data_IF_190353012333
#
_entry.id   IF_190353012333
#
_cell.length_a   1.000
_cell.length_b   1.000
_cell.length_c   1.000
_cell.angle_alpha   90.00
_cell.angle_beta   90.00
_cell.angle_gamma   90.00
#
_symmetry.space_group_name_H-M   'P 1'
#
loop_
_entity.id
_entity.type
_entity.pdbx_description
1 polymer ?
#
# COMPACT_ATOMS: atom_id res chain seq x y z
N UNK A 1 16.04 -20.13 -15.55
CA UNK A 1 15.12 -20.44 -14.66
C UNK A 1 14.61 -21.89 -14.15
N UNK A 2 15.11 -21.94 -13.00
CA UNK A 2 14.74 -23.83 -12.36
C UNK A 2 13.26 -23.73 -12.14
N UNK A 3 12.44 -24.16 -12.79
CA UNK A 3 11.03 -24.29 -11.71
C UNK A 3 11.14 -25.76 -11.19
N UNK A 4 11.64 -25.53 -9.68
CA UNK A 4 11.25 -26.74 -8.98
C UNK A 4 9.74 -26.98 -9.08
N UNK A 5 9.26 -27.84 -9.44
CA UNK A 5 7.89 -28.47 -9.46
C UNK A 5 8.30 -29.23 -8.13
N UNK A 6 7.86 -28.45 -7.05
CA UNK A 6 7.13 -29.33 -5.62
C UNK A 6 6.44 -30.31 -6.34
N UNK A 7 6.35 -31.87 -6.56
CA UNK A 7 5.28 -32.92 -6.15
C UNK A 7 4.43 -32.73 -5.41
N UNK A 8 2.91 -32.43 -5.63
CA UNK A 8 1.92 -31.99 -4.42
C UNK A 8 2.37 -33.66 -4.20
N UNK A 9 1.69 -33.33 -3.05
CA UNK A 9 1.64 -35.19 -2.05
C UNK A 9 0.02 -35.64 -3.06
N UNK A 10 -0.12 -36.81 -3.84
CA UNK A 10 -0.79 -37.45 -4.04
C UNK A 10 -1.74 -37.60 -3.12
N UNK A 11 -3.30 -36.82 -3.15
CA UNK A 11 -4.28 -37.01 -2.71
C UNK A 11 -4.86 -38.31 -3.36
N UNK A 12 -5.10 -39.20 -2.53
CA UNK A 12 -6.19 -40.23 -3.59
C UNK A 12 -7.29 -39.62 -3.74
N UNK A 13 -7.22 -38.86 -5.10
CA UNK A 13 -8.42 -38.20 -5.22
C UNK A 13 -9.37 -39.04 -5.84
N UNK A 14 -10.30 -39.60 -4.86
CA UNK A 14 -12.04 -40.61 -5.78
C UNK A 14 -12.18 -39.21 -6.82
N UNK A 15 -12.02 -40.24 -7.81
CA UNK A 15 -12.29 -39.64 -9.32
C UNK A 15 -13.89 -40.17 -9.04
N UNK A 16 -14.41 -39.20 -9.02
CA UNK A 16 -16.24 -38.92 -9.30
C UNK A 16 -16.17 -39.58 -10.40
N UNK A 17 -17.02 -40.32 -10.59
CA UNK A 17 -18.06 -40.92 -11.75
C UNK A 17 -19.08 -39.61 -12.51
N UNK A 18 -18.95 -39.90 -13.70
CA UNK A 18 -19.45 -38.04 -14.46
C UNK A 18 -21.01 -38.53 -13.64
N UNK A 19 -21.96 -39.70 -13.33
CA UNK A 19 -23.55 -39.50 -13.15
C UNK A 19 -22.90 -38.87 -11.48
N UNK A 20 -22.44 -38.57 -10.38
CA UNK A 20 -21.86 -38.33 -9.28
C UNK A 20 -21.61 -36.30 -9.63
N UNK A 21 -20.32 -36.53 -10.52
CA UNK A 21 -20.46 -34.90 -11.04
C UNK A 21 -21.49 -34.26 -11.27
N UNK A 22 -22.30 -34.70 -12.85
CA UNK A 22 -23.76 -34.34 -12.34
C UNK A 22 -24.94 -34.12 -11.47
N UNK A 23 -24.60 -35.03 -10.67
CA UNK A 23 -25.63 -34.51 -9.34
C UNK A 23 -24.74 -33.55 -8.82
N UNK A 24 -23.48 -33.50 -8.61
CA UNK A 24 -22.99 -32.57 -7.83
C UNK A 24 -23.04 -30.96 -8.29
N UNK A 25 -23.44 -30.99 -9.69
CA UNK A 25 -23.62 -29.60 -10.32
C UNK A 25 -24.83 -29.51 -10.22
N UNK A 26 -25.45 -30.29 -10.28
CA UNK A 26 -27.14 -30.22 -10.04
C UNK A 26 -27.65 -29.64 -8.40
N UNK A 27 -26.83 -30.14 -7.51
CA UNK A 27 -27.40 -29.52 -6.05
C UNK A 27 -26.43 -28.25 -5.76
N UNK A 28 -25.50 -28.17 -6.43
CA UNK A 28 -24.94 -26.79 -6.59
C UNK A 28 -25.72 -25.82 -6.41
N UNK A 29 -25.83 -24.57 -5.57
CA UNK A 29 -26.47 -23.53 -5.79
C UNK A 29 -25.57 -22.41 -5.28
N UNK A 30 -24.81 -21.39 -6.20
CA UNK A 30 -24.12 -20.51 -5.84
C UNK A 30 -24.89 -19.26 -4.52
N UNK A 31 -23.67 -18.91 -3.61
CA UNK A 31 -24.33 -18.01 -3.14
C UNK A 31 -24.42 -16.59 -3.64
N UNK A 32 -24.69 -15.54 -4.04
CA UNK A 32 -25.60 -14.37 -4.36
C UNK A 32 -24.24 -13.67 -4.23
N UNK A 33 -24.11 -13.36 -5.64
CA UNK A 33 -22.90 -12.35 -5.91
C UNK A 33 -23.29 -11.02 -5.22
N UNK A 34 -24.62 -10.41 -5.06
CA UNK A 34 -24.62 -9.19 -4.11
C UNK A 34 -25.66 -9.95 -3.06
N UNK A 35 -25.29 -9.90 -1.74
CA UNK A 35 -26.14 -10.09 -0.53
C UNK A 35 -27.26 -9.65 -0.21
N UNK A 36 -28.42 -10.22 0.32
CA UNK A 36 -29.77 -9.15 0.42
C UNK A 36 -29.60 -8.11 1.24
N UNK A 37 -29.61 -6.63 0.62
CA UNK A 37 -29.27 -5.51 1.37
C UNK A 37 -30.61 -4.59 1.75
N UNK A 38 -31.49 -3.98 2.86
CA UNK A 38 -31.79 -3.30 2.72
C UNK A 38 -31.87 -2.38 2.28
N UNK A 39 -33.44 -1.96 1.70
CA UNK A 39 -33.81 -0.82 1.16
C UNK A 39 -33.21 0.26 1.31
N UNK A 40 -32.98 0.71 2.78
CA UNK A 40 -32.66 2.04 3.79
C UNK A 40 -30.93 1.58 4.03
N UNK A 41 -30.10 0.75 3.72
CA UNK A 41 -28.61 0.86 3.67
C UNK A 41 -28.25 1.79 3.30
N UNK A 42 -27.58 2.63 3.89
CA UNK A 42 -26.93 3.78 3.22
C UNK A 42 -25.61 3.29 2.55
N UNK A 43 -25.21 2.18 2.01
CA UNK A 43 -24.80 1.77 0.49
C UNK A 43 -25.52 1.71 -0.50
N UNK A 44 -27.25 1.94 -0.29
CA UNK A 44 -28.10 1.70 -1.42
C UNK A 44 -28.64 3.36 -1.70
N UNK A 45 -27.84 4.40 -0.62
CA UNK A 45 -28.59 5.75 -0.37
C UNK A 45 -27.35 6.29 -0.16
N UNK A 46 -26.81 7.03 -1.52
CA UNK A 46 -25.02 7.03 -1.30
C UNK A 46 -25.88 8.46 -1.20
N UNK A 47 -24.84 9.54 -0.28
CA UNK A 47 -24.91 10.99 -0.58
C UNK A 47 -24.00 11.35 -1.83
N UNK A 48 -24.14 12.57 -2.12
CA UNK A 48 -23.82 12.73 -3.54
C UNK A 48 -22.71 14.51 -3.53
N UNK A 49 -21.93 14.10 -3.74
CA UNK A 49 -21.23 15.35 -3.33
C UNK A 49 -21.37 16.14 -4.69
N UNK A 50 -21.62 17.69 -4.85
CA UNK A 50 -21.92 17.93 -5.65
C UNK A 50 -20.31 19.29 -6.03
N UNK A 51 -19.83 19.25 -7.04
CA UNK A 51 -18.63 20.12 -7.66
C UNK A 51 -17.42 19.48 -7.21
N UNK A 52 -16.69 20.68 -7.11
CA UNK A 52 -15.39 20.17 -6.79
C UNK A 52 -15.12 20.21 -4.96
N UNK A 53 -14.43 18.93 -4.52
CA UNK A 53 -14.31 18.62 -3.26
C UNK A 53 -13.00 19.73 -2.55
N UNK A 54 -13.38 21.32 -2.48
CA UNK A 54 -12.85 22.15 -2.32
C UNK A 54 -12.36 22.58 -0.53
N UNK A 55 -12.12 23.37 0.00
CA UNK A 55 -12.25 23.49 1.26
C UNK A 55 -14.17 23.90 1.83
N UNK A 56 -14.95 23.59 0.68
CA UNK A 56 -16.36 23.54 1.01
C UNK A 56 -17.18 22.41 0.30
N UNK A 57 -17.76 21.28 0.84
CA UNK A 57 -18.45 20.84 -0.44
C UNK A 57 -19.71 20.45 0.19
N UNK A 58 -20.90 20.97 -1.05
CA UNK A 58 -22.15 21.03 -1.61
C UNK A 58 -22.77 19.18 -1.09
N UNK A 59 -23.24 18.79 -0.22
CA UNK A 59 -24.16 17.77 -0.45
C UNK A 59 -25.28 18.09 -0.32
N UNK A 60 -26.45 17.24 -1.06
CA UNK A 60 -28.26 17.43 -1.27
C UNK A 60 -28.13 18.93 -0.78
N UNK A 61 -27.88 19.91 -1.61
CA UNK A 61 -28.02 21.46 -1.76
C UNK A 61 -27.39 22.20 -0.28
N UNK A 62 -26.89 21.44 0.89
CA UNK A 62 -26.11 21.88 2.07
C UNK A 62 -24.54 22.25 1.81
N UNK A 63 -24.55 23.29 1.86
CA UNK A 63 -22.70 23.15 2.19
C UNK A 63 -22.13 23.10 3.84
N UNK A 64 -20.93 22.05 3.84
CA UNK A 64 -20.27 21.65 4.22
C UNK A 64 -18.56 21.82 5.05
N UNK A 65 -18.03 22.65 5.48
CA UNK A 65 -16.71 22.44 6.07
C UNK A 65 -16.32 20.81 5.20
N UNK A 66 -15.21 20.95 3.93
CA UNK A 66 -14.74 19.69 3.93
C UNK A 66 -13.89 19.29 5.04
N UNK A 67 -14.22 18.31 5.72
CA UNK A 67 -12.64 17.40 6.79
C UNK A 67 -12.39 15.97 6.40
N UNK A 68 -12.88 15.37 5.16
CA UNK A 68 -13.36 13.83 4.78
C UNK A 68 -11.71 13.63 3.71
N UNK A 69 -11.70 15.20 3.29
CA UNK A 69 -10.14 14.71 2.15
C UNK A 69 -8.99 15.06 2.60
N UNK A 70 -7.98 14.55 2.10
CA UNK A 70 -6.37 15.00 2.50
C UNK A 70 -6.09 15.89 1.14
N UNK A 71 -7.10 17.05 0.78
CA UNK A 71 -6.99 18.36 0.39
C UNK A 71 -5.92 19.18 1.60
N UNK A 72 -5.10 18.90 2.50
CA UNK A 72 -4.51 19.40 3.61
C UNK A 72 -3.49 21.36 2.84
N UNK A 73 -2.96 20.83 1.56
CA UNK A 73 -2.55 22.23 0.61
C UNK A 73 -3.25 22.97 -0.05
N UNK A 74 -4.77 22.55 -0.17
CA UNK A 74 -5.94 23.10 -0.96
C UNK A 74 -5.54 23.30 -2.30
N UNK A 75 -4.82 22.07 -2.68
CA UNK A 75 -4.93 22.41 -4.29
C UNK A 75 -5.92 22.15 -5.20
N UNK A 76 -7.12 21.66 -4.69
CA UNK A 76 -7.84 21.13 -5.41
C UNK A 76 -8.85 22.61 -6.25
N UNK A 77 -9.02 22.60 -7.22
CA UNK A 77 -9.45 24.04 -7.55
C UNK A 77 -7.97 25.01 -7.77
N UNK A 78 -7.52 24.57 -7.77
CA UNK A 78 -5.66 25.86 -8.32
C UNK A 78 -5.66 25.70 -9.84
N UNK A 79 -6.02 27.40 -9.76
CA UNK A 79 -5.94 27.66 -11.66
C UNK A 79 -4.84 26.94 -12.53
N UNK A 80 -3.64 27.79 -11.68
CA UNK A 80 -2.37 27.24 -12.10
C UNK A 80 -2.32 25.48 -12.40
N UNK A 81 -2.45 24.85 -11.87
CA UNK A 81 -2.63 22.97 -12.26
C UNK A 81 -3.38 22.71 -12.82
N UNK A 82 -4.63 23.53 -12.53
CA UNK A 82 -5.49 23.03 -13.89
C UNK A 82 -5.42 23.39 -15.39
N UNK A 83 -5.04 24.43 -15.48
CA UNK A 83 -4.34 25.13 -16.99
C UNK A 83 -2.99 24.07 -17.12
N UNK A 84 -2.10 24.30 -16.68
CA UNK A 84 -1.22 23.33 -16.94
C UNK A 84 -1.88 21.50 -17.63
N UNK A 85 -2.57 20.76 -16.25
CA UNK A 85 -2.96 19.68 -16.83
C UNK A 85 -4.16 19.73 -17.78
N UNK A 86 -4.92 20.78 -18.25
CA UNK A 86 -5.33 21.17 -19.83
C UNK A 86 -4.49 21.10 -20.76
N UNK A 87 -3.79 21.96 -20.84
CA UNK A 87 -2.34 21.65 -22.12
C UNK A 87 -2.27 20.28 -22.34
N UNK A 88 -1.71 19.28 -20.68
CA UNK A 88 -0.93 18.31 -21.00
C UNK A 88 -1.79 17.26 -21.60
N UNK A 89 -3.14 17.31 -21.45
CA UNK A 89 -4.06 16.51 -22.08
C UNK A 89 -4.61 16.94 -23.45
N UNK A 90 -4.64 17.91 -23.64
CA UNK A 90 -4.49 18.42 -25.30
C UNK A 90 -3.41 18.06 -25.96
N UNK A 91 -2.16 17.72 -25.41
CA UNK A 91 -0.68 17.32 -25.99
C UNK A 91 -1.32 15.69 -26.47
N UNK A 92 -1.10 14.57 -24.97
CA UNK A 92 -1.43 13.61 -24.69
C UNK A 92 -2.40 13.05 -25.16
N UNK A 93 -3.60 13.63 -24.64
CA UNK A 93 -5.08 13.11 -24.82
C UNK A 93 -5.48 12.61 -23.10
N UNK A 94 -6.29 12.03 -22.83
CA UNK A 94 -7.26 11.45 -21.23
C UNK A 94 -6.36 10.94 -20.92
N UNK A 95 -5.47 10.02 -21.08
CA UNK A 95 -4.97 8.28 -20.68
C UNK A 95 -3.41 8.23 -21.60
N UNK A 96 -3.24 7.37 -21.03
CA UNK A 96 -1.41 6.60 -21.44
C UNK A 96 -1.71 5.68 -21.66
N UNK A 97 -1.03 5.23 -22.94
CA UNK A 97 -1.14 4.23 -23.82
C UNK A 97 -1.01 2.23 -22.84
N UNK A 98 -0.41 2.64 -22.00
CA UNK A 98 -0.57 1.80 -20.95
C UNK A 98 0.51 1.67 -19.74
N UNK A 99 1.40 1.39 -19.29
CA UNK A 99 1.56 0.96 -18.18
C UNK A 99 2.95 1.83 -17.59
N UNK A 100 3.71 2.81 -17.17
CA UNK A 100 5.01 3.23 -17.06
C UNK A 100 6.18 2.93 -17.50
N UNK A 101 5.79 1.21 -17.38
CA UNK A 101 7.25 0.13 -18.05
C UNK A 101 6.98 -0.04 -19.54
N UNK A 102 5.82 0.33 -20.07
CA UNK A 102 5.25 0.04 -21.13
C UNK A 102 4.64 0.99 -22.47
N UNK A 103 5.34 2.17 -22.98
CA UNK A 103 4.24 2.96 -23.22
C UNK A 103 3.60 4.36 -22.72
N UNK A 104 3.46 3.64 -21.47
CA UNK A 104 2.30 4.60 -20.92
C UNK A 104 3.27 5.83 -19.76
N UNK A 105 4.44 6.47 -20.30
CA UNK A 105 5.45 7.32 -19.48
C UNK A 105 5.43 8.22 -20.38
N UNK A 106 5.25 9.87 -20.21
CA UNK A 106 5.76 11.12 -20.89
C UNK A 106 6.60 12.24 -20.09
N UNK A 107 6.97 12.80 -20.67
CA UNK A 107 7.47 13.92 -20.44
C UNK A 107 7.61 14.24 -18.83
N UNK A 108 6.01 14.99 -18.97
CA UNK A 108 5.74 15.27 -17.60
C UNK A 108 6.02 14.54 -16.21
N UNK A 109 5.64 13.11 -16.50
CA UNK A 109 6.03 12.24 -15.15
C UNK A 109 7.36 12.33 -15.23
N UNK A 110 8.64 12.45 -16.15
CA UNK A 110 10.31 12.50 -16.22
C UNK A 110 10.58 13.48 -15.15
N UNK A 111 9.90 14.99 -15.58
CA UNK A 111 9.98 15.92 -15.02
C UNK A 111 9.95 16.28 -13.81
N UNK A 112 8.89 15.37 -13.36
CA UNK A 112 7.81 15.73 -11.45
C UNK A 112 8.72 14.91 -10.91
N UNK A 113 9.39 13.80 -11.56
CA UNK A 113 10.07 12.64 -10.88
C UNK A 113 11.87 13.22 -10.48
N UNK A 114 12.29 13.94 -11.67
CA UNK A 114 13.49 14.54 -11.30
C UNK A 114 13.05 15.57 -10.11
N UNK A 115 11.98 16.99 -10.76
CA UNK A 115 11.96 17.99 -9.67
C UNK A 115 11.88 17.44 -8.14
N UNK A 116 10.93 16.40 -7.99
CA UNK A 116 10.61 15.47 -6.62
C UNK A 116 12.39 15.07 -5.93
N UNK A 117 12.60 14.73 -6.80
CA UNK A 117 14.13 13.88 -6.05
C UNK A 117 14.77 15.21 -5.96
N UNK A 118 14.84 16.07 -6.35
CA UNK A 118 15.74 17.65 -6.05
C UNK A 118 15.26 18.14 -5.01
N UNK A 119 14.05 18.14 -5.02
CA UNK A 119 12.82 19.04 -3.56
C UNK A 119 13.39 17.87 -2.33
N UNK A 120 13.45 16.72 -2.69
CA UNK A 120 13.32 15.94 -1.40
C UNK A 120 14.96 15.73 -1.12
N UNK A 121 16.10 16.06 -1.77
CA UNK A 121 17.34 15.92 -1.79
C UNK A 121 17.42 14.15 -1.55
N UNK A 122 16.97 13.52 -2.81
CA UNK A 122 17.49 11.99 -2.98
C UNK A 122 17.87 11.91 -4.31
N UNK A 123 18.76 10.27 -4.22
CA UNK A 123 19.19 10.14 -5.70
C UNK A 123 17.67 10.18 -6.55
N UNK A 124 16.23 9.39 -6.51
CA UNK A 124 15.91 9.22 -7.01
C UNK A 124 14.39 9.73 -6.73
N UNK A 125 13.54 9.71 -7.45
CA UNK A 125 12.02 10.10 -6.80
C UNK A 125 11.37 9.18 -8.15
N UNK A 126 10.40 7.86 -7.87
CA UNK A 126 9.39 7.33 -8.63
C UNK A 126 7.72 7.62 -8.53
N UNK A 127 7.24 8.21 -9.73
CA UNK A 127 5.79 8.37 -9.43
C UNK A 127 4.82 7.03 -9.63
N UNK A 128 3.87 7.40 -8.33
CA UNK A 128 2.94 6.16 -8.79
C UNK A 128 1.24 6.65 -9.20
N UNK A 129 0.64 5.98 -9.47
CA UNK A 129 -0.89 6.25 -9.56
C UNK A 129 -1.90 6.79 -8.42
N UNK A 130 -1.63 6.40 -7.45
CA UNK A 130 -2.24 6.67 -5.83
C UNK A 130 -1.67 6.46 -4.89
N UNK A 131 -2.20 6.81 -3.70
CA UNK A 131 -1.02 6.65 -2.56
C UNK A 131 -0.81 5.25 -2.21
N UNK A 132 -2.13 4.39 -1.93
CA UNK A 132 -2.53 2.91 -2.04
C UNK A 132 -1.79 2.18 -2.52
N UNK A 133 -1.58 1.89 -4.19
CA UNK A 133 -0.87 1.40 -4.80
C UNK A 133 0.69 1.82 -4.59
N UNK A 134 1.51 2.90 -4.24
CA UNK A 134 2.43 3.58 -3.99
C UNK A 134 3.10 2.53 -2.76
N UNK A 135 2.45 2.30 -1.80
CA UNK A 135 2.76 1.91 -0.57
C UNK A 135 2.71 0.12 -0.99
N UNK A 136 1.10 -0.49 -1.55
CA UNK A 136 0.98 -1.92 -1.68
C UNK A 136 2.04 -2.58 -2.50
N UNK A 137 2.97 -1.66 -3.77
CA UNK A 137 3.31 -2.21 -4.93
C UNK A 137 4.66 -1.97 -4.26
N UNK A 138 5.46 -1.00 -3.53
CA UNK A 138 6.69 -0.90 -2.89
C UNK A 138 6.80 -1.76 -1.76
N UNK A 139 6.31 -2.13 -0.79
CA UNK A 139 6.66 -3.41 0.21
C UNK A 139 6.76 -4.14 -0.37
N UNK A 140 6.30 -4.76 -1.46
CA UNK A 140 6.61 -6.51 -2.22
C UNK A 140 8.30 -6.13 -2.70
N UNK A 141 8.09 -4.77 -3.85
CA UNK A 141 9.44 -4.87 -4.15
C UNK A 141 10.79 -5.13 -3.71
N UNK A 142 10.63 -4.34 -2.44
CA UNK A 142 12.10 -4.22 -1.64
C UNK A 142 11.71 -5.70 -0.85
N UNK A 143 10.65 -6.12 -0.45
CA UNK A 143 10.70 -6.90 0.71
C UNK A 143 10.05 -8.65 0.28
N UNK A 144 10.87 -9.76 0.42
CA UNK A 144 10.14 -10.82 -0.15
C UNK A 144 10.20 -11.76 0.77
N UNK A 145 9.36 -13.06 -0.15
CA UNK A 145 9.34 -14.43 1.06
C UNK A 145 10.74 -14.70 1.39
N UNK A 146 11.09 -14.79 3.03
CA UNK A 146 12.47 -15.30 3.62
C UNK A 146 12.91 -13.87 3.98
N UNK A 147 12.08 -12.66 3.83
CA UNK A 147 12.33 -11.26 4.58
C UNK A 147 11.45 -11.07 5.67
N UNK A 148 12.12 -10.47 6.52
CA UNK A 148 11.85 -10.16 7.86
C UNK A 148 11.62 -8.50 7.71
N UNK A 149 10.11 -8.20 8.35
CA UNK A 149 9.51 -6.48 8.76
C UNK A 149 9.17 -6.35 9.98
N UNK A 150 9.91 -5.67 10.73
CA UNK A 150 9.25 -5.36 11.93
C UNK A 150 8.41 -3.67 11.76
N UNK A 151 6.99 -3.91 12.01
CA UNK A 151 6.33 -3.43 11.79
C UNK A 151 4.97 -2.84 12.72
N UNK A 152 5.05 -1.20 12.76
CA UNK A 152 4.10 -0.63 14.01
C UNK A 152 2.77 -0.99 13.70
N UNK A 153 2.02 -1.27 15.22
CA UNK A 153 0.20 -1.67 14.96
C UNK A 153 -0.59 -0.86 14.38
N UNK A 154 0.18 0.49 14.24
CA UNK A 154 -1.16 1.43 14.61
C UNK A 154 -1.09 1.52 12.45
N UNK A 155 -0.03 1.23 11.70
CA UNK A 155 -0.25 1.18 10.12
C UNK A 155 -1.23 1.30 9.30
N UNK A 156 -1.78 2.10 8.55
CA UNK A 156 -2.40 1.63 7.69
C UNK A 156 -2.86 0.96 6.67
N UNK A 157 -3.90 1.05 5.83
CA UNK A 157 -4.45 -0.86 5.54
C UNK A 157 -3.77 -1.11 4.07
N UNK A 158 -3.33 0.34 3.34
CA UNK A 158 -2.46 0.00 2.20
C UNK A 158 -1.22 -0.85 2.42
N UNK A 159 -0.40 -0.06 3.65
CA UNK A 159 0.97 -0.96 4.34
C UNK A 159 0.47 -2.29 4.16
N UNK A 160 -0.53 -2.59 5.50
CA UNK A 160 -0.82 -3.82 5.81
C UNK A 160 -1.10 -5.06 4.66
N UNK A 161 -1.56 -4.46 3.41
CA UNK A 161 -1.64 -5.16 2.02
C UNK A 161 -0.18 -4.96 1.30
N UNK A 162 0.47 -4.22 1.58
CA UNK A 162 1.96 -4.74 1.38
C UNK A 162 2.35 -5.40 1.29
N UNK A 163 2.18 -5.87 3.23
CA UNK A 163 3.07 -6.64 3.43
C UNK A 163 1.99 -8.44 3.77
N UNK A 164 1.21 -8.08 3.26
CA UNK A 164 0.80 -9.12 2.46
C UNK A 164 1.10 -10.09 1.60
N UNK A 165 1.13 -8.76 0.35
CA UNK A 165 1.68 -9.31 -0.42
C UNK A 165 3.10 -9.79 -1.14
N UNK A 166 4.14 -8.90 0.25
CA UNK A 166 5.17 -9.42 -0.05
C UNK A 166 6.05 -10.60 0.28
N UNK A 167 4.59 -11.26 1.33
CA UNK A 167 4.62 -13.09 2.06
C UNK A 167 6.54 -13.08 2.83
N UNK A 168 6.71 -11.55 3.04
CA UNK A 168 7.62 -11.61 4.36
C UNK A 168 7.59 -11.90 5.70
N UNK A 169 8.26 -12.33 6.20
CA UNK A 169 7.73 -12.64 7.63
C UNK A 169 7.48 -11.42 8.83
N UNK A 170 6.28 -10.99 9.12
CA UNK A 170 5.79 -9.48 9.78
C UNK A 170 6.40 -9.88 11.08
N UNK A 171 7.06 -9.08 11.92
CA UNK A 171 6.43 -9.10 13.51
C UNK A 171 5.91 -7.66 13.87
N UNK A 172 4.92 -7.54 14.42
CA UNK A 172 4.90 -6.51 14.55
C UNK A 172 5.02 -5.75 16.04
N UNK A 173 5.25 -4.88 16.22
CA UNK A 173 5.50 -3.86 17.97
C UNK A 173 4.14 -2.89 18.38
N UNK A 174 3.91 -2.85 19.27
CA UNK A 174 3.01 -1.87 19.89
C UNK A 174 2.86 -0.57 19.11
N UNK A 175 2.23 0.78 19.03
CA UNK A 175 2.52 1.36 18.39
C UNK A 175 3.24 2.44 19.37
N UNK A 176 3.89 3.25 18.35
CA UNK A 176 4.83 4.21 18.93
C UNK A 176 5.98 3.41 19.68
N UNK A 177 6.07 2.13 20.00
CA UNK A 177 7.06 1.64 21.47
C UNK A 177 7.79 0.94 21.02
N UNK A 178 9.13 2.18 21.24
CA UNK A 178 10.25 1.98 20.76
C UNK A 178 10.73 0.53 21.47
N UNK A 179 10.64 0.36 22.89
CA UNK A 179 10.84 -0.57 24.12
C UNK A 179 10.95 -1.88 23.07
N UNK A 180 9.44 -1.89 22.65
CA UNK A 180 9.43 -2.91 22.13
C UNK A 180 9.38 -3.66 20.53
N UNK A 181 10.15 -2.50 19.87
CA UNK A 181 10.84 -2.49 18.72
C UNK A 181 12.10 -2.97 18.37
N UNK A 182 12.64 -2.38 20.05
CA UNK A 182 14.13 -3.03 20.26
C UNK A 182 14.09 -4.51 20.90
N UNK A 183 13.29 -4.72 21.97
CA UNK A 183 12.78 -5.82 21.82
C UNK A 183 12.82 -6.86 21.26
N UNK A 184 12.56 -6.77 19.97
CA UNK A 184 12.08 -7.70 18.77
C UNK A 184 13.73 -7.81 17.90
N UNK A 185 13.67 -6.48 17.88
CA UNK A 185 15.39 -6.71 17.23
C UNK A 185 16.53 -7.41 17.63
N UNK A 186 16.71 -7.40 19.40
CA UNK A 186 17.42 -8.18 19.83
C UNK A 186 16.73 -9.72 19.79
N UNK A 187 15.88 -9.83 19.97
CA UNK A 187 15.31 -11.59 19.44
C UNK A 187 15.84 -11.70 18.04
N UNK A 188 15.84 -11.11 17.63
CA UNK A 188 16.14 -11.26 16.22
C UNK A 188 17.84 -11.50 15.99
N UNK A 189 18.37 -10.39 16.59
CA UNK A 189 19.87 -10.64 16.51
C UNK A 189 20.54 -12.06 17.27
N UNK A 190 19.71 -12.27 18.36
CA UNK A 190 20.32 -13.66 18.92
C UNK A 190 20.14 -14.69 18.08
N UNK A 191 19.14 -14.88 17.02
CA UNK A 191 18.89 -15.65 15.81
C UNK A 191 19.63 -15.82 15.33
N UNK A 192 19.92 -14.44 14.57
CA UNK A 192 21.07 -14.36 13.30
C UNK A 192 21.99 -15.09 14.01
N UNK A 193 22.52 -14.67 15.43
CA UNK A 193 23.91 -15.38 16.01
C UNK A 193 24.18 -17.21 15.75
N UNK A 194 22.67 -17.06 15.76
CA UNK A 194 22.74 -18.96 16.06
C UNK A 194 22.87 -20.03 14.57
N UNK A 195 22.70 -18.65 13.45
CA UNK A 195 22.85 -19.14 12.14
C UNK A 195 23.10 -18.22 11.18
N UNK A 196 24.67 -17.76 11.18
CA UNK A 196 25.36 -16.78 10.28
C UNK A 196 25.29 -16.57 9.01
N UNK A 197 24.87 -17.52 8.69
CA UNK A 197 24.65 -18.09 7.15
C UNK A 197 23.64 -17.96 6.44
N UNK A 198 22.33 -18.40 7.06
CA UNK A 198 21.27 -17.80 6.96
C UNK A 198 20.69 -15.89 7.04
N UNK A 199 21.56 -15.75 8.49
CA UNK A 199 21.55 -14.09 8.41
C UNK A 199 21.75 -13.38 7.97
N UNK A 200 22.72 -13.65 6.89
CA UNK A 200 23.37 -13.43 5.51
C UNK A 200 22.20 -12.93 4.02
N UNK A 201 21.31 -13.99 4.53
CA UNK A 201 20.22 -13.69 3.24
C UNK A 201 19.54 -13.20 3.80
N UNK A 202 19.12 -13.18 4.81
CA UNK A 202 17.75 -12.32 4.98
C UNK A 202 17.95 -11.08 5.34
N UNK A 203 16.91 -10.16 4.27
CA UNK A 203 16.82 -8.78 4.51
C UNK A 203 16.08 -8.39 5.68
N UNK A 204 15.97 -7.28 6.40
CA UNK A 204 15.33 -6.75 7.70
C UNK A 204 15.44 -5.40 6.96
N UNK A 205 13.73 -5.21 7.65
CA UNK A 205 12.89 -4.08 6.94
C UNK A 205 12.30 -3.26 8.64
N UNK A 206 12.22 -2.03 9.05
CA UNK A 206 11.38 -1.29 9.36
C UNK A 206 10.34 -0.72 8.85
N UNK A 207 9.15 -0.57 9.24
CA UNK A 207 8.21 0.06 8.44
C UNK A 207 7.10 0.75 9.22
N UNK A 208 7.16 1.86 8.62
CA UNK A 208 6.20 2.98 10.18
C UNK A 208 5.22 3.98 9.06
N UNK A 209 4.53 4.53 9.79
CA UNK A 209 4.20 6.11 8.88
C UNK A 209 4.87 7.45 9.56
N UNK A 210 5.50 8.37 9.15
CA UNK A 210 5.60 9.54 9.62
C UNK A 210 4.68 10.31 10.30
N UNK A 211 3.49 10.28 9.99
CA UNK A 211 2.27 10.70 10.39
C UNK A 211 1.24 9.70 10.60
N UNK A 212 0.63 8.80 11.31
CA UNK A 212 0.16 7.82 10.94
C UNK A 212 -1.80 8.24 11.10
N UNK A 213 -2.26 8.04 9.83
CA UNK A 213 -3.21 8.03 9.57
C UNK A 213 -4.44 7.58 10.28
N UNK A 214 -4.89 6.86 11.17
CA UNK A 214 -5.20 6.16 11.70
C UNK A 214 -5.93 7.27 13.03
N UNK A 215 -4.52 7.73 13.82
CA UNK A 215 -3.76 8.09 14.94
C UNK A 215 -3.85 9.78 15.14
N UNK A 216 -3.33 9.88 14.09
CA UNK A 216 -2.81 11.12 13.65
C UNK A 216 -1.80 11.70 14.51
N UNK A 217 -0.61 10.38 15.16
CA UNK A 217 0.26 10.74 15.61
C UNK A 217 1.45 10.79 14.82
N UNK A 218 2.72 11.42 15.49
CA UNK A 218 4.01 11.14 14.60
C UNK A 218 4.64 10.07 15.14
N UNK A 219 5.59 9.44 14.44
CA UNK A 219 6.38 8.67 15.25
C UNK A 219 7.85 9.43 15.15
N UNK A 220 8.23 8.15 16.25
CA UNK A 220 9.26 8.96 16.73
C UNK A 220 10.82 8.71 16.13
N UNK A 221 10.47 9.32 15.20
CA UNK A 221 11.56 8.95 13.89
C UNK A 221 13.07 9.00 14.66
N UNK A 222 13.80 9.84 15.38
CA UNK A 222 15.15 9.87 15.84
C UNK A 222 15.60 8.54 16.56
N UNK A 223 14.47 8.31 17.09
CA UNK A 223 14.71 7.03 18.15
C UNK A 223 14.53 5.90 17.08
N UNK A 224 13.64 5.63 16.18
CA UNK A 224 13.61 4.52 14.96
C UNK A 224 15.05 4.54 14.31
N UNK A 225 15.69 6.00 13.64
CA UNK A 225 17.12 5.98 13.13
C UNK A 225 18.16 5.46 13.82
N UNK A 226 18.68 5.64 15.15
CA UNK A 226 19.33 5.28 16.25
C UNK A 226 19.65 3.71 15.96
N UNK A 227 17.77 3.27 16.18
CA UNK A 227 17.96 1.81 16.42
C UNK A 227 17.78 0.86 14.98
N UNK A 228 17.46 1.58 13.72
CA UNK A 228 17.63 1.39 12.62
C UNK A 228 19.61 1.29 12.46
N UNK A 229 20.46 2.15 12.80
CA UNK A 229 21.61 2.11 12.42
C UNK A 229 22.19 0.93 13.71
N UNK A 230 21.92 1.01 14.61
CA UNK A 230 22.25 -0.04 15.56
C UNK A 230 21.98 -1.30 15.50
N UNK A 231 20.91 -1.63 14.95
CA UNK A 231 20.47 -3.12 14.20
C UNK A 231 20.91 -3.43 12.47
N UNK A 232 21.31 -2.53 12.20
CA UNK A 232 21.52 -2.71 10.65
C UNK A 232 20.48 -3.21 9.63
N UNK A 233 19.39 -2.41 10.10
CA UNK A 233 18.12 -2.78 9.19
C UNK A 233 17.43 -2.14 8.26
N UNK A 234 17.09 -2.10 6.66
CA UNK A 234 16.41 -1.49 6.05
C UNK A 234 15.80 -0.40 7.36
N UNK A 235 14.88 0.53 6.55
CA UNK A 235 13.96 1.14 6.88
C UNK A 235 12.97 1.86 6.01
N UNK A 236 11.93 1.85 5.56
CA UNK A 236 10.87 2.26 5.20
C UNK A 236 9.51 3.16 5.45
N UNK A 237 9.84 4.54 5.41
CA UNK A 237 8.71 5.56 6.41
C UNK A 237 7.78 5.56 4.95
N UNK A 238 6.76 6.10 5.41
CA UNK A 238 5.60 6.07 4.60
C UNK A 238 4.90 7.23 5.55
N UNK A 239 5.10 8.32 4.33
CA UNK A 239 3.93 10.12 4.57
C UNK A 239 2.98 9.39 3.79
N UNK A 240 1.99 9.52 4.46
CA UNK A 240 0.54 9.15 3.34
C UNK A 240 -0.09 10.84 3.67
N UNK A 241 -0.38 11.56 2.65
CA UNK A 241 -1.38 12.28 2.34
C UNK A 241 -0.69 13.86 2.75
N UNK A 242 0.45 13.93 1.61
CA UNK A 242 0.58 15.21 1.62
C UNK A 242 0.98 15.36 0.23
N UNK A 243 -0.62 15.50 -0.45
CA UNK A 243 -0.75 15.62 -1.72
C UNK A 243 -1.97 16.58 -1.75
#
# INVERSE_FOLDING_TARGET
>A
LVVYRRKAPRSHEHKLTEKQKDELIAEWRPDPLVPDTPQDHPVLNPKFADGKMTKYVMIDGKEYLNMATSNFLGFVGEKRIEDVAKKTILKYGVGSCGPRGFYGTVDVHLNLEADLAKFMGCEEAVLYSYGFATVASAIPAYAKKGDIIFVDKGVNFAIQKGLQASRSRVEWFEHNDMEDLERLLKEQEIRDKKDPKKATSIRRFIIVEGLYANTADLCPLPRIMELKWKYKVGFLNVYLGLA
#
